data_IF_801526631052
#
_entry.id   IF_801526631052
#
_cell.length_a   1.000
_cell.length_b   1.000
_cell.length_c   1.000
_cell.angle_alpha   90.00
_cell.angle_beta   90.00
_cell.angle_gamma   90.00
#
_symmetry.space_group_name_H-M   'P 1'
#
loop_
_entity.id
_entity.type
_entity.pdbx_description
1 polymer ?
#
# COMPACT_ATOMS: atom_id res chain seq x y z
N UNK A 1 6.55 15.53 16.62
CA UNK A 1 5.03 14.38 15.69
C UNK A 1 3.89 15.19 15.94
N UNK A 2 3.32 16.50 14.43
CA UNK A 2 2.17 16.30 14.23
C UNK A 2 0.89 15.11 13.95
N UNK A 3 -0.11 15.51 14.99
CA UNK A 3 -1.12 14.32 15.26
C UNK A 3 -1.53 13.89 13.94
N UNK A 4 -1.82 14.78 13.09
CA UNK A 4 -2.20 14.34 11.39
C UNK A 4 -1.06 13.25 10.50
N UNK A 5 -0.27 13.95 11.15
CA UNK A 5 0.62 12.82 10.29
C UNK A 5 0.78 11.13 11.15
N UNK A 6 0.55 11.16 12.16
CA UNK A 6 0.31 9.65 12.95
C UNK A 6 -1.15 9.49 12.18
N UNK A 7 -1.88 9.98 12.40
CA UNK A 7 -3.35 9.98 11.27
C UNK A 7 -2.98 9.16 10.09
N UNK A 8 -2.29 9.78 9.13
CA UNK A 8 -1.94 9.57 7.71
C UNK A 8 -1.10 8.15 7.71
N UNK A 9 0.16 8.17 8.51
CA UNK A 9 0.82 7.39 8.64
C UNK A 9 -0.09 5.59 8.59
N UNK A 10 -0.74 5.74 10.10
CA UNK A 10 -1.91 4.92 10.00
C UNK A 10 -2.89 4.32 8.99
N UNK A 11 -3.47 5.29 8.10
CA UNK A 11 -4.17 4.83 6.99
C UNK A 11 -3.38 4.70 6.22
N UNK A 12 -2.21 5.16 5.83
CA UNK A 12 -1.43 4.33 4.34
C UNK A 12 -1.13 2.85 5.21
N UNK A 13 -0.41 2.59 6.32
CA UNK A 13 0.05 1.27 6.12
C UNK A 13 -0.93 0.16 6.35
N UNK A 14 -2.52 0.54 7.20
CA UNK A 14 -3.63 -0.39 7.04
C UNK A 14 -3.97 -0.17 5.76
N UNK A 15 -4.30 0.62 4.93
CA UNK A 15 -4.62 0.87 3.35
C UNK A 15 -3.94 -0.16 2.59
N UNK A 16 -2.51 0.09 2.80
CA UNK A 16 -1.35 -0.32 2.26
C UNK A 16 -0.83 -1.70 2.63
N UNK A 17 -1.44 -2.21 3.55
CA UNK A 17 -1.62 -3.44 3.65
C UNK A 17 -2.60 -4.63 2.79
N UNK A 18 -3.64 -3.80 2.72
CA UNK A 18 -4.60 -4.24 2.16
C UNK A 18 -4.16 -4.51 0.36
N UNK A 19 -3.35 -3.36 0.08
CA UNK A 19 -3.13 -3.81 -1.27
C UNK A 19 -1.96 -4.63 -1.59
N UNK A 20 -0.73 -5.20 -0.66
CA UNK A 20 0.07 -5.98 -0.71
C UNK A 20 -0.60 -7.30 -0.29
N UNK A 21 -1.76 -7.44 -0.08
CA UNK A 21 -2.35 -8.71 0.06
C UNK A 21 -3.02 -8.73 -1.30
N UNK A 22 -3.96 -7.88 -2.21
CA UNK A 22 -4.71 -8.19 -3.33
C UNK A 22 -3.51 -8.28 -4.11
N UNK A 23 -2.26 -7.34 -3.72
CA UNK A 23 -1.47 -7.95 -4.75
C UNK A 23 -0.73 -9.49 -4.84
N UNK A 24 -0.38 -10.08 -3.80
CA UNK A 24 -0.47 -11.22 -3.65
C UNK A 24 -1.19 -12.20 -4.25
N UNK A 25 -2.52 -12.21 -3.84
CA UNK A 25 -3.80 -12.86 -4.58
C UNK A 25 -3.42 -12.61 -6.29
N UNK A 26 -3.72 -11.29 -6.88
CA UNK A 26 -3.99 -11.15 -8.28
C UNK A 26 -2.85 -11.85 -8.94
N UNK A 27 -1.31 -11.75 -8.37
CA UNK A 27 -0.14 -12.33 -8.13
C UNK A 27 -0.31 -14.10 -8.81
N UNK A 28 -0.95 -14.73 -7.16
CA UNK A 28 -1.37 -16.03 -7.43
C UNK A 28 -2.12 -16.38 -8.64
N UNK A 29 -2.93 -15.43 -9.18
CA UNK A 29 -3.80 -16.24 -9.90
C UNK A 29 -3.29 -15.66 -11.73
N UNK A 30 -2.35 -15.21 -11.61
CA UNK A 30 -1.54 -15.34 -13.06
C UNK A 30 -0.82 -17.28 -13.49
N UNK A 31 -1.37 -17.21 -14.79
CA UNK A 31 -1.25 -18.57 -15.48
C UNK A 31 0.48 -18.57 -15.17
N UNK A 32 1.02 -19.76 -14.35
CA UNK A 32 2.32 -19.89 -14.22
C UNK A 32 2.92 -18.82 -12.94
N UNK A 33 2.68 -18.65 -12.57
CA UNK A 33 2.58 -18.07 -11.19
C UNK A 33 3.56 -18.90 -10.05
N UNK A 34 4.49 -18.81 -9.67
CA UNK A 34 5.14 -19.70 -8.58
C UNK A 34 5.29 -19.00 -7.32
N UNK A 35 5.35 -19.96 -6.19
CA UNK A 35 5.28 -19.33 -4.91
C UNK A 35 6.69 -17.99 -4.61
N UNK A 36 7.71 -18.21 -5.42
CA UNK A 36 8.46 -17.44 -5.30
C UNK A 36 8.10 -16.09 -6.01
N UNK A 37 7.81 -15.71 -7.12
CA UNK A 37 7.00 -14.79 -7.62
C UNK A 37 6.05 -13.91 -7.08
N UNK A 38 4.89 -15.03 -6.02
CA UNK A 38 4.11 -14.12 -5.14
C UNK A 38 4.71 -13.34 -3.94
N UNK A 39 5.96 -13.96 -3.65
CA UNK A 39 6.67 -13.64 -2.23
C UNK A 39 7.33 -12.45 -2.41
N UNK A 40 7.85 -12.56 -3.83
CA UNK A 40 8.60 -11.46 -4.37
C UNK A 40 8.02 -9.94 -4.51
N UNK A 41 6.43 -10.36 -4.97
CA UNK A 41 5.48 -9.30 -5.24
C UNK A 41 5.27 -8.81 -4.05
N UNK A 42 4.88 -10.01 -3.13
CA UNK A 42 4.52 -9.31 -1.49
C UNK A 42 5.42 -8.41 -0.93
N UNK A 43 6.49 -8.89 -1.31
CA UNK A 43 8.44 -8.04 -0.79
C UNK A 43 8.33 -6.91 -1.35
N UNK A 44 7.90 -6.60 -2.73
CA UNK A 44 8.20 -5.02 -3.11
C UNK A 44 6.97 -4.16 -3.09
N UNK A 45 5.74 -4.77 -2.91
CA UNK A 45 4.57 -4.06 -2.21
C UNK A 45 5.02 -3.56 -0.84
N UNK A 46 4.96 -4.49 0.11
CA UNK A 46 5.02 -4.11 1.20
C UNK A 46 6.40 -3.36 1.26
N UNK A 47 7.48 -3.32 0.90
CA UNK A 47 8.88 -2.58 0.68
C UNK A 47 8.54 -1.10 0.65
N UNK A 48 7.23 -1.33 -0.68
CA UNK A 48 7.25 0.61 -1.06
C UNK A 48 6.24 0.81 0.12
N UNK A 49 5.07 0.32 0.62
CA UNK A 49 4.22 1.11 1.41
C UNK A 49 4.89 1.27 3.01
N UNK A 50 5.98 0.44 3.24
CA UNK A 50 7.33 0.86 4.26
C UNK A 50 7.48 2.06 4.21
N UNK A 51 8.57 2.34 2.87
CA UNK A 51 9.18 3.27 2.86
C UNK A 51 8.01 4.43 2.57
N UNK A 52 6.59 4.36 1.97
CA UNK A 52 5.52 5.54 2.24
C UNK A 52 5.29 5.93 3.43
N UNK A 53 5.46 4.75 4.16
CA UNK A 53 5.01 5.30 5.89
C UNK A 53 5.57 5.92 6.12
N UNK A 54 7.24 5.60 6.23
CA UNK A 54 8.35 6.12 6.62
C UNK A 54 8.26 7.73 6.10
N UNK A 55 8.31 7.82 4.73
CA UNK A 55 8.58 9.28 4.00
C UNK A 55 7.31 10.30 4.69
N UNK A 56 6.09 10.01 4.59
CA UNK A 56 5.06 10.10 5.14
C UNK A 56 5.23 10.68 6.62
N UNK A 57 5.91 9.95 7.13
CA UNK A 57 6.15 10.65 9.00
C UNK A 57 7.12 11.54 9.17
N UNK A 58 8.10 11.53 7.96
CA UNK A 58 9.50 12.24 8.19
C UNK A 58 9.61 13.76 7.60
N UNK A 59 9.41 13.42 5.88
CA UNK A 59 9.90 14.65 4.85
C UNK A 59 8.95 15.54 4.04
N UNK A 60 7.66 14.39 3.72
CA UNK A 60 6.94 14.92 2.61
C UNK A 60 5.72 16.08 3.28
N UNK A 61 5.63 16.81 2.74
CA UNK A 61 4.38 18.04 2.97
C UNK A 61 2.57 17.44 2.74
N UNK A 62 2.18 17.99 3.71
CA UNK A 62 1.14 17.55 3.89
C UNK A 62 -0.02 17.46 2.43
N UNK A 63 0.08 18.09 1.72
CA UNK A 63 -0.90 17.87 0.42
C UNK A 63 -0.57 16.54 -0.24
N UNK A 64 0.91 16.25 0.07
CA UNK A 64 1.48 15.03 -0.49
C UNK A 64 0.67 13.58 -0.20
N UNK A 65 1.17 13.33 1.04
CA UNK A 65 0.69 12.71 2.47
C UNK A 65 -1.09 12.42 2.18
N UNK A 66 -1.57 13.83 2.15
CA UNK A 66 -3.48 12.79 1.89
C UNK A 66 -3.59 13.08 0.24
N UNK A 67 -2.80 13.03 -0.37
CA UNK A 67 -2.92 12.74 -1.66
C UNK A 67 -2.80 11.60 -1.60
N UNK A 68 -1.71 10.72 -1.17
CA UNK A 68 -1.20 9.34 -1.21
C UNK A 68 -2.74 8.09 -0.16
N UNK A 69 -2.90 9.31 0.65
CA UNK A 69 -3.96 8.32 2.00
C UNK A 69 -5.04 8.17 0.26
N UNK A 70 -5.38 9.09 0.00
CA UNK A 70 -6.78 9.07 -0.94
C UNK A 70 -6.46 8.08 -2.10
N UNK A 71 -5.18 7.68 -2.54
CA UNK A 71 -5.46 7.16 -4.10
C UNK A 71 -5.23 5.31 -3.15
N UNK A 72 -4.36 5.59 -2.08
CA UNK A 72 -4.55 4.06 -1.19
C UNK A 72 -5.64 3.57 -1.28
N UNK A 73 -6.81 4.84 -0.91
CA UNK A 73 -8.20 4.39 -0.59
C UNK A 73 -8.60 4.22 -1.86
N UNK A 74 -8.92 4.93 -3.12
CA UNK A 74 -9.42 4.63 -4.19
C UNK A 74 -8.99 3.26 -5.15
N UNK A 75 -7.14 3.12 -4.94
CA UNK A 75 -7.10 1.57 -4.95
C UNK A 75 -7.41 0.20 -4.14
N UNK A 76 -7.78 0.75 -3.80
CA UNK A 76 -8.67 -0.38 -2.76
C UNK A 76 -10.00 -0.53 -2.89
N UNK A 77 -10.48 0.18 -3.35
CA UNK A 77 -12.31 0.46 -3.81
C UNK A 77 -12.14 -0.14 -5.31
N UNK A 78 -11.21 -0.12 -6.12
CA UNK A 78 -11.22 -0.24 -7.25
C UNK A 78 -10.83 -2.13 -7.28
N UNK A 79 -9.68 -1.99 -6.89
CA UNK A 79 -9.84 -3.69 -7.05
C UNK A 79 -10.34 -4.51 -6.22
N UNK A 80 -10.98 -4.01 -5.18
CA UNK A 80 -12.05 -4.82 -4.37
C UNK A 80 -13.22 -4.76 -5.20
N UNK A 81 -13.79 -3.87 -5.84
CA UNK A 81 -14.75 -3.84 -6.63
C UNK A 81 -14.58 -5.03 -7.81
N UNK A 82 -13.23 -5.03 -8.62
CA UNK A 82 -12.87 -5.68 -9.87
C UNK A 82 -12.42 -7.30 -9.06
N UNK A 83 -11.94 -7.73 -8.26
CA UNK A 83 -11.62 -8.68 -7.54
C UNK A 83 -12.69 -9.92 -7.43
#
# INVERSE_FOLDING_TARGET
METWRVIAGVLIGFGGLILVLLAMAQTRDRKGATNSTVALAGAISFTVVTLLCVLSLTVLPGAVVWGIVAAVGVVNTVLLLTS
#
